data_IF_204569156889
#
_entry.id   IF_204569156889
#
_cell.length_a   1.000
_cell.length_b   1.000
_cell.length_c   1.000
_cell.angle_alpha   90.00
_cell.angle_beta   90.00
_cell.angle_gamma   90.00
#
_symmetry.space_group_name_H-M   'P 1'
#
loop_
_entity.id
_entity.type
_entity.pdbx_description
1 polymer ?
#
# COMPACT_ATOMS: atom_id res chain seq x y z
N UNK A 1 -41.44 0.36 11.89
CA UNK A 1 -40.96 -0.46 11.86
C UNK A 1 -40.02 -1.00 12.57
N UNK A 2 -40.90 -1.90 12.22
CA UNK A 2 -41.08 -3.46 12.02
C UNK A 2 -40.76 -4.09 11.56
N UNK A 3 -40.23 -3.29 10.51
CA UNK A 3 -39.84 -4.39 9.17
C UNK A 3 -38.96 -4.81 9.12
N UNK A 4 -38.00 -4.23 9.63
CA UNK A 4 -36.47 -4.48 10.01
C UNK A 4 -36.21 -6.07 11.00
N UNK A 5 -37.48 -5.98 11.66
CA UNK A 5 -37.56 -7.35 12.68
C UNK A 5 -37.37 -8.57 11.55
N UNK A 6 -38.03 -8.75 10.41
CA UNK A 6 -38.10 -9.92 9.76
C UNK A 6 -36.90 -10.95 9.74
N UNK A 7 -35.28 -10.58 9.93
CA UNK A 7 -34.60 -11.10 9.85
C UNK A 7 -34.24 -11.63 11.32
N UNK A 8 -34.44 -13.52 11.61
CA UNK A 8 -33.87 -13.70 12.88
C UNK A 8 -32.71 -13.52 13.71
N UNK A 9 -32.45 -13.12 14.88
CA UNK A 9 -31.56 -12.58 15.44
C UNK A 9 -30.04 -13.22 15.01
N UNK A 10 -30.39 -14.75 15.26
CA UNK A 10 -29.15 -15.80 15.01
C UNK A 10 -28.85 -15.41 13.84
N UNK A 11 -29.87 -15.38 12.18
CA UNK A 11 -29.27 -15.30 11.24
C UNK A 11 -28.44 -14.02 11.26
N UNK A 12 -28.72 -13.05 11.36
CA UNK A 12 -28.18 -11.33 11.85
C UNK A 12 -26.92 -11.66 11.96
N UNK A 13 -26.58 -12.06 13.30
CA UNK A 13 -25.14 -12.42 14.11
C UNK A 13 -24.76 -13.11 12.99
N UNK A 14 -24.85 -14.03 12.91
CA UNK A 14 -24.12 -14.51 11.34
C UNK A 14 -23.70 -13.81 10.37
N UNK A 15 -24.40 -13.50 9.83
CA UNK A 15 -24.18 -12.09 8.71
C UNK A 15 -23.16 -11.39 9.38
N UNK A 16 -23.55 -10.61 10.44
CA UNK A 16 -22.19 -9.86 11.48
C UNK A 16 -20.90 -10.88 11.33
N UNK A 17 -20.62 -11.73 11.72
CA UNK A 17 -19.94 -12.55 11.82
C UNK A 17 -18.60 -13.16 10.06
N UNK A 18 -19.77 -13.03 9.40
CA UNK A 18 -19.41 -13.18 8.29
C UNK A 18 -18.46 -11.95 7.49
N UNK A 19 -19.47 -10.90 7.17
CA UNK A 19 -19.11 -8.93 7.47
C UNK A 19 -17.90 -8.98 8.09
N UNK A 20 -17.66 -9.53 8.93
CA UNK A 20 -16.16 -9.35 10.05
C UNK A 20 -14.89 -9.92 9.39
N UNK A 21 -15.31 -11.59 9.49
CA UNK A 21 -14.21 -11.84 8.66
C UNK A 21 -13.86 -11.18 7.41
N UNK A 22 -14.73 -11.36 6.54
CA UNK A 22 -14.28 -10.49 5.36
C UNK A 22 -13.79 -9.32 5.17
N UNK A 23 -14.19 -8.20 6.27
CA UNK A 23 -13.48 -7.30 6.41
C UNK A 23 -12.05 -7.39 7.05
N UNK A 24 -11.91 -8.49 7.95
CA UNK A 24 -10.26 -8.57 8.11
C UNK A 24 -9.24 -9.12 7.08
N UNK A 25 -10.00 -9.90 5.98
CA UNK A 25 -9.27 -10.60 4.92
C UNK A 25 -8.87 -9.27 4.34
N UNK A 26 -9.79 -8.52 3.83
CA UNK A 26 -9.59 -6.96 2.96
C UNK A 26 -8.31 -6.25 4.10
N UNK A 27 -8.71 -6.25 5.82
CA UNK A 27 -7.16 -5.54 6.12
C UNK A 27 -6.30 -6.20 5.79
N UNK A 28 -6.22 -7.02 6.08
CA UNK A 28 -4.63 -8.05 6.00
C UNK A 28 -4.02 -8.15 4.17
N UNK A 29 -5.27 -7.75 3.69
CA UNK A 29 -4.18 -7.48 1.81
C UNK A 29 -4.12 -6.15 1.95
N UNK A 30 -4.36 -5.16 2.34
CA UNK A 30 -4.47 -3.89 2.71
C UNK A 30 -3.14 -3.75 3.00
N UNK A 31 -2.69 -4.27 4.60
CA UNK A 31 -1.65 -4.24 5.02
C UNK A 31 -0.41 -4.56 4.08
N UNK A 32 -0.47 -5.75 4.09
CA UNK A 32 0.50 -6.41 3.08
C UNK A 32 0.65 -5.55 1.68
N UNK A 33 -0.81 -4.75 0.87
CA UNK A 33 -0.18 -4.20 0.13
C UNK A 33 0.48 -2.98 0.11
N UNK A 34 0.34 -2.47 1.21
CA UNK A 34 0.73 -0.85 1.85
C UNK A 34 1.89 -1.50 2.25
N UNK A 35 2.58 -2.86 3.06
CA UNK A 35 3.68 -2.91 3.03
C UNK A 35 4.90 -3.10 1.91
N UNK A 36 4.19 -3.93 0.74
CA UNK A 36 5.08 -4.23 -0.35
C UNK A 36 5.46 -2.57 -0.90
N UNK A 37 4.54 -1.69 -1.02
CA UNK A 37 4.52 -0.28 -1.56
C UNK A 37 5.87 -0.28 -0.92
N UNK A 38 5.45 0.31 0.61
CA UNK A 38 6.36 1.22 1.01
C UNK A 38 7.97 0.72 1.46
N UNK A 39 8.52 -0.47 0.96
CA UNK A 39 9.30 -1.01 1.05
C UNK A 39 9.98 -0.89 -0.51
N UNK A 40 9.09 -0.39 -1.61
CA UNK A 40 9.58 -0.86 -2.93
C UNK A 40 10.05 1.13 -2.62
N UNK A 41 8.92 2.04 -2.39
CA UNK A 41 9.63 3.96 -2.15
C UNK A 41 10.64 3.76 -1.83
N UNK A 42 11.59 2.57 -0.25
CA UNK A 42 12.36 3.01 0.44
C UNK A 42 13.69 2.67 -0.58
N UNK A 43 13.54 1.73 -1.68
CA UNK A 43 14.09 1.03 -2.60
C UNK A 43 14.38 2.41 -3.90
N UNK A 44 13.16 3.30 -4.40
CA UNK A 44 13.14 3.84 -4.90
C UNK A 44 13.94 5.32 -4.68
N UNK A 45 13.79 6.02 -3.61
CA UNK A 45 14.15 7.40 -3.40
C UNK A 45 15.80 7.08 -2.50
N UNK A 46 16.21 5.32 -2.56
CA UNK A 46 17.44 4.95 -1.87
C UNK A 46 18.01 5.48 -3.35
N UNK A 47 17.31 5.03 -4.40
CA UNK A 47 17.75 4.75 -5.46
C UNK A 47 18.80 3.59 -5.42
N UNK A 48 18.81 2.49 -4.57
CA UNK A 48 19.59 1.89 -4.20
C UNK A 48 21.23 1.78 -4.55
N UNK A 49 21.62 0.46 -4.86
CA UNK A 49 22.97 0.51 -5.47
C UNK A 49 23.37 1.08 -6.72
N UNK A 50 22.42 1.80 -7.53
CA UNK A 50 22.63 2.23 -9.12
C UNK A 50 23.06 3.73 -8.81
N UNK A 51 22.01 4.91 -7.55
CA UNK A 51 23.04 5.63 -7.61
C UNK A 51 24.26 5.74 -6.79
N UNK A 52 24.06 5.00 -5.89
CA UNK A 52 25.40 4.90 -4.91
C UNK A 52 26.69 4.66 -5.67
N UNK A 53 26.14 3.29 -6.74
CA UNK A 53 27.47 2.90 -7.79
C UNK A 53 27.75 4.84 -8.87
N UNK A 54 26.53 5.10 -9.31
CA UNK A 54 26.90 5.72 -10.19
C UNK A 54 27.46 7.75 -9.22
N UNK A 55 26.66 7.95 -8.31
CA UNK A 55 27.74 8.67 -7.77
C UNK A 55 29.24 8.13 -7.33
N UNK A 56 30.08 6.99 -6.99
CA UNK A 56 31.08 6.72 -7.22
C UNK A 56 32.00 6.63 -8.28
N UNK A 57 31.24 6.46 -9.75
CA UNK A 57 31.79 6.52 -10.74
C UNK A 57 31.92 7.65 -11.41
N UNK A 58 31.36 8.75 -11.15
CA UNK A 58 31.71 10.19 -11.45
C UNK A 58 32.18 10.66 -10.62
N UNK A 59 32.91 10.24 -9.41
CA UNK A 59 33.55 10.86 -8.33
C UNK A 59 32.90 12.03 -7.57
N UNK A 60 31.75 11.97 -7.07
CA UNK A 60 31.11 12.72 -6.33
C UNK A 60 31.07 11.65 -4.46
N UNK A 61 31.32 12.67 -3.90
CA UNK A 61 30.86 12.34 -2.17
C UNK A 61 30.20 11.78 -2.16
N UNK A 62 29.59 10.85 -1.37
CA UNK A 62 28.82 10.12 -0.81
C UNK A 62 28.08 10.69 0.16
N UNK A 63 28.57 11.74 0.75
CA UNK A 63 28.16 12.24 2.10
C UNK A 63 27.36 13.37 1.90
N UNK A 64 27.64 13.79 0.38
CA UNK A 64 27.13 14.73 -0.10
C UNK A 64 25.48 14.70 -0.84
N UNK A 65 24.81 15.38 0.75
CA UNK A 65 23.22 15.51 0.23
C UNK A 65 22.42 16.50 0.09
N UNK A 66 23.14 17.27 -0.43
CA UNK A 66 22.90 18.64 -1.01
C UNK A 66 21.47 18.49 -2.38
N UNK A 67 21.65 17.58 -3.33
CA UNK A 67 20.69 17.39 -4.20
C UNK A 67 19.42 16.34 -3.44
N UNK A 68 18.29 16.23 -3.69
CA UNK A 68 17.14 15.76 -3.71
C UNK A 68 17.38 14.59 -4.69
N UNK A 69 16.53 13.63 -4.17
CA UNK A 69 16.54 12.06 -4.92
C UNK A 69 16.25 12.38 -6.40
N UNK A 70 15.24 13.13 -6.90
CA UNK A 70 15.13 13.63 -8.16
C UNK A 70 15.97 14.12 -8.96
N UNK A 71 16.33 15.09 -8.21
CA UNK A 71 17.89 15.60 -8.91
C UNK A 71 18.67 14.73 -9.45
N UNK A 72 19.26 13.70 -8.62
CA UNK A 72 20.19 12.68 -8.65
C UNK A 72 19.51 11.47 -9.56
N UNK A 73 18.43 11.67 -10.08
CA UNK A 73 17.88 10.87 -10.71
C UNK A 73 18.17 11.59 -12.59
N UNK A 74 17.67 13.01 -12.42
CA UNK A 74 17.75 13.42 -14.08
C UNK A 74 19.24 13.62 -14.17
N UNK A 75 20.49 13.54 -13.33
CA UNK A 75 21.64 13.43 -13.45
C UNK A 75 22.34 12.28 -14.28
N UNK A 76 21.67 11.21 -13.59
CA UNK A 76 21.90 9.94 -13.89
C UNK A 76 21.84 9.85 -15.84
N UNK A 77 20.21 9.72 -15.72
CA UNK A 77 19.98 9.85 -17.07
C UNK A 77 20.01 10.98 -18.45
N UNK A 78 20.41 11.76 -17.86
CA UNK A 78 21.28 12.77 -18.67
C UNK A 78 22.42 12.61 -18.50
N UNK A 79 23.10 11.75 -18.00
CA UNK A 79 24.40 11.28 -18.11
C UNK A 79 25.11 10.55 -19.14
N UNK A 80 26.15 10.90 -20.05
CA UNK A 80 26.21 10.34 -21.66
C UNK A 80 27.08 8.93 -21.22
N UNK A 81 27.43 8.41 -20.18
CA UNK A 81 28.12 7.44 -19.79
C UNK A 81 27.10 6.51 -19.48
N UNK A 82 25.97 7.31 -18.93
CA UNK A 82 24.63 5.86 -18.27
C UNK A 82 24.35 5.15 -19.46
N UNK A 83 24.21 3.84 -19.35
CA UNK A 83 23.45 2.78 -20.09
C UNK A 83 21.80 3.00 -20.32
N UNK A 84 21.67 2.40 -21.55
CA UNK A 84 20.14 2.08 -21.74
C UNK A 84 19.82 1.59 -20.54
N UNK A 85 20.38 0.16 -20.14
CA UNK A 85 20.25 -0.81 -19.46
C UNK A 85 19.50 -0.28 -18.08
N UNK A 86 21.30 0.61 -17.53
CA UNK A 86 20.58 1.57 -16.29
C UNK A 86 19.48 2.16 -16.13
N UNK A 87 18.99 2.97 -17.44
CA UNK A 87 18.08 3.76 -17.31
C UNK A 87 16.44 3.13 -16.91
N UNK A 88 16.44 1.93 -18.24
CA UNK A 88 15.36 1.05 -17.93
C UNK A 88 15.40 0.69 -16.60
N UNK A 89 16.47 0.39 -15.71
CA UNK A 89 16.46 -0.44 -14.58
C UNK A 89 15.27 0.35 -13.55
N UNK A 90 15.68 1.99 -13.33
CA UNK A 90 15.27 2.98 -12.63
C UNK A 90 13.66 3.17 -13.14
N UNK A 91 13.50 3.32 -14.83
CA UNK A 91 11.95 3.64 -15.22
C UNK A 91 11.02 2.21 -14.47
N UNK A 92 11.85 0.44 -14.92
CA UNK A 92 11.01 -0.21 -14.27
C UNK A 92 10.70 0.00 -12.89
N UNK A 93 11.52 0.16 -11.95
CA UNK A 93 11.37 0.24 -10.16
C UNK A 93 10.38 1.31 -10.57
N UNK A 94 10.19 2.97 -10.90
CA UNK A 94 9.16 3.39 -11.16
C UNK A 94 7.85 3.22 -11.68
N UNK A 95 7.69 1.97 -12.90
CA UNK A 95 6.59 1.65 -13.32
C UNK A 95 5.93 0.73 -12.09
N UNK A 96 6.61 -0.29 -11.39
CA UNK A 96 6.51 -0.98 -10.59
C UNK A 96 5.65 -0.17 -9.39
N UNK A 97 6.32 0.97 -8.75
CA UNK A 97 5.81 1.70 -7.71
C UNK A 97 4.29 2.28 -8.37
N UNK A 98 4.52 2.39 -8.81
CA UNK A 98 3.08 2.90 -9.56
C UNK A 98 1.83 2.01 -9.13
N UNK A 99 2.09 0.85 -10.15
CA UNK A 99 1.46 -0.08 -10.00
C UNK A 99 0.75 -0.75 -8.26
N UNK A 100 2.15 -1.04 -7.41
CA UNK A 100 1.85 -0.88 -6.17
C UNK A 100 0.69 0.27 -5.78
N UNK A 101 1.17 1.24 -5.89
CA UNK A 101 0.80 2.13 -5.01
C UNK A 101 -0.63 1.67 -5.44
N UNK A 102 -1.45 1.81 -6.99
CA UNK A 102 -2.43 2.00 -7.41
C UNK A 102 -3.07 0.33 -6.76
N UNK A 103 -2.69 -1.00 -6.19
CA UNK A 103 -2.90 -1.74 -6.13
C UNK A 103 -3.42 -1.49 -4.59
N UNK A 104 -2.75 -0.84 -3.84
CA UNK A 104 -2.62 -0.58 -2.27
C UNK A 104 -3.84 0.43 -2.30
N UNK A 105 -4.08 1.50 -2.92
CA UNK A 105 -5.03 2.03 -2.79
C UNK A 105 -6.75 1.50 -3.21
N UNK A 106 -6.53 0.38 -4.00
CA UNK A 106 -7.38 -0.57 -4.26
C UNK A 106 -7.73 -1.29 -3.25
N UNK A 107 -6.72 -2.22 -3.06
CA UNK A 107 -6.86 -2.52 -1.64
C UNK A 107 -8.01 -2.05 -0.20
N UNK A 108 -7.27 -0.60 -0.29
CA UNK A 108 -7.74 0.39 0.78
C UNK A 108 -9.49 0.61 0.40
N UNK A 109 -9.99 0.81 -0.76
CA UNK A 109 -11.16 1.28 -1.13
C UNK A 109 -11.69 -0.17 -0.98
N UNK A 110 -11.36 -1.52 -0.60
CA UNK A 110 -11.93 -2.95 -0.13
C UNK A 110 -12.14 -2.82 1.00
N UNK A 111 -11.07 -2.62 1.30
CA UNK A 111 -11.31 -2.41 3.41
C UNK A 111 -11.96 -1.60 4.01
N UNK A 112 -12.08 -0.29 3.35
CA UNK A 112 -13.45 0.88 3.89
C UNK A 112 -14.82 -0.28 3.74
N UNK A 113 -14.92 -0.55 2.39
CA UNK A 113 -16.25 -0.74 1.89
C UNK A 113 -16.71 -1.86 2.99
N UNK A 114 -15.96 -3.08 3.25
CA UNK A 114 -15.81 -4.02 3.73
C UNK A 114 -16.13 -3.71 5.53
N UNK A 115 -16.03 -3.11 5.68
CA UNK A 115 -15.74 -2.33 7.30
C UNK A 115 -17.03 -1.46 7.56
N UNK A 116 -17.37 -0.51 6.48
CA UNK A 116 -18.97 0.10 6.47
C UNK A 116 -19.85 -0.82 6.49
N UNK A 117 -19.25 -1.97 5.96
CA UNK A 117 -20.65 -3.13 5.83
C UNK A 117 -21.00 -3.43 6.94
N UNK A 118 -19.97 -4.27 7.55
CA UNK A 118 -19.79 -5.07 8.78
C UNK A 118 -20.46 -3.76 10.00
N UNK A 119 -19.67 -2.89 9.76
CA UNK A 119 -20.61 -1.68 11.18
C UNK A 119 -22.11 -1.44 10.66
N UNK A 120 -22.72 -1.35 9.82
CA UNK A 120 -23.78 -1.24 9.66
C UNK A 120 -24.74 -2.41 9.46
N UNK A 121 -24.25 -3.55 9.84
CA UNK A 121 -24.52 -5.33 10.34
C UNK A 121 -24.48 -4.74 11.77
N UNK A 122 -23.53 -4.64 12.11
CA UNK A 122 -23.71 -5.10 13.87
C UNK A 122 -23.72 -4.06 14.87
N UNK A 123 -24.28 -2.65 13.76
CA UNK A 123 -25.54 -1.79 14.64
C UNK A 123 -27.07 -2.43 14.20
N UNK A 124 -27.38 -2.75 13.60
CA UNK A 124 -28.74 -3.27 13.30
C UNK A 124 -28.52 -4.32 14.26
N UNK A 125 -27.87 -5.59 14.53
CA UNK A 125 -28.23 -6.58 15.42
C UNK A 125 -27.73 -6.38 17.10
N UNK A 126 -27.13 -5.45 17.29
CA UNK A 126 -26.37 -4.81 18.48
C UNK A 126 -25.34 -5.69 18.64
N UNK A 127 -24.82 -6.12 18.13
CA UNK A 127 -23.81 -6.90 18.29
C UNK A 127 -22.37 -6.95 17.67
N UNK A 128 -21.24 -6.73 18.64
CA UNK A 128 -20.18 -6.24 18.05
C UNK A 128 -19.12 -7.44 18.36
N UNK A 129 -18.88 -8.01 17.64
CA UNK A 129 -17.61 -9.23 17.82
C UNK A 129 -16.17 -8.73 17.56
N UNK A 130 -15.41 -9.04 18.37
CA UNK A 130 -13.88 -8.20 18.08
C UNK A 130 -13.45 -8.73 17.36
N UNK A 131 -12.83 -7.78 16.99
CA UNK A 131 -11.90 -7.27 15.62
C UNK A 131 -10.66 -7.68 15.82
N UNK A 132 -10.28 -8.57 14.73
CA UNK A 132 -8.75 -9.40 15.30
C UNK A 132 -7.58 -8.64 14.44
N UNK A 133 -8.11 -7.92 13.60
CA UNK A 133 -6.72 -7.57 12.58
C UNK A 133 -5.61 -6.15 13.39
N UNK A 134 -4.58 -6.24 13.45
CA UNK A 134 -4.34 -4.39 14.13
C UNK A 134 -3.96 -3.95 12.70
N UNK A 135 -5.14 -3.54 12.64
CA UNK A 135 -5.24 -2.30 11.13
C UNK A 135 -4.77 -0.86 11.66
N UNK A 136 -3.83 -0.89 10.95
CA UNK A 136 -3.26 0.71 10.67
C UNK A 136 -4.54 1.76 10.13
N UNK A 137 -4.33 2.84 10.74
CA UNK A 137 -5.82 3.81 10.44
C UNK A 137 -5.88 3.81 8.72
N UNK A 138 -6.45 3.83 8.20
CA UNK A 138 -7.20 3.43 6.27
C UNK A 138 -6.56 5.55 5.92
#
# INVERSE_FOLDING_TARGET
MKEFQTIPTKELQELVDRLLKKSEAAHEKYNKATEEYNQLMDRYYDCGDIIEEFKKRKGYDSKTNEFPVSMWLDKHRSDPDTTQEEKDAIEDIRIIRKIKLRDADQARAVARATWEAYLDAAELADYFPNYNINSKAW
#
